data_IF_429357987189
#
_entry.id   IF_429357987189
#
_cell.length_a   1.000
_cell.length_b   1.000
_cell.length_c   1.000
_cell.angle_alpha   90.00
_cell.angle_beta   90.00
_cell.angle_gamma   90.00
#
_symmetry.space_group_name_H-M   'P 1'
#
loop_
_entity.id
_entity.type
_entity.pdbx_description
1 polymer ?
#
# COMPACT_ATOMS: atom_id res chain seq x y z
N UNK A 1 -3.19 -4.07 23.64
CA UNK A 1 -3.78 -3.96 22.55
C UNK A 1 -2.28 -4.62 21.58
N UNK A 2 -3.18 -4.39 20.53
CA UNK A 2 -2.51 -4.96 19.39
C UNK A 2 -1.38 -4.05 18.79
N UNK A 3 -0.62 -4.00 18.32
CA UNK A 3 0.27 -3.13 17.18
C UNK A 3 -0.66 -2.91 16.49
N UNK A 4 -0.64 -1.72 15.85
CA UNK A 4 -0.68 -1.10 14.44
C UNK A 4 -0.32 -1.96 13.03
N UNK A 5 -0.83 -2.51 12.32
CA UNK A 5 -0.25 -3.74 10.90
C UNK A 5 -0.68 -2.71 9.35
N UNK A 6 0.58 -3.12 8.49
CA UNK A 6 0.72 -2.57 7.59
C UNK A 6 1.03 -3.65 6.75
N UNK A 7 0.02 -3.52 5.49
CA UNK A 7 0.32 -4.62 4.51
C UNK A 7 1.09 -3.77 3.15
N UNK A 8 2.37 -4.34 3.16
CA UNK A 8 3.12 -3.82 1.47
C UNK A 8 3.00 -4.79 0.92
N UNK A 9 2.27 -4.28 -0.46
CA UNK A 9 2.00 -5.22 -1.97
C UNK A 9 3.30 -4.41 -2.86
N UNK A 10 3.71 -5.37 -3.17
CA UNK A 10 5.13 -4.52 -4.29
C UNK A 10 5.42 -6.09 -5.12
N UNK A 11 5.52 -6.62 -6.25
CA UNK A 11 5.78 -7.66 -6.72
C UNK A 11 7.49 -7.39 -6.76
N UNK A 12 8.46 -6.22 -6.69
CA UNK A 12 9.63 -6.36 -6.63
C UNK A 12 10.45 -6.85 -5.44
N UNK A 13 10.97 -8.04 -5.29
CA UNK A 13 11.03 -8.46 -3.32
C UNK A 13 12.19 -7.16 -2.75
N UNK A 14 13.08 -6.72 -3.80
CA UNK A 14 14.49 -6.07 -2.72
C UNK A 14 13.56 -4.77 -2.57
N UNK A 15 12.55 -4.52 -3.57
CA UNK A 15 11.91 -2.87 -2.70
C UNK A 15 10.81 -3.52 -1.59
N UNK A 16 10.51 -4.75 -1.72
CA UNK A 16 9.10 -5.31 -0.54
C UNK A 16 10.08 -5.22 0.60
N UNK A 17 11.03 -5.99 0.50
CA UNK A 17 11.88 -6.39 1.95
C UNK A 17 12.13 -4.94 2.58
N UNK A 18 13.18 -3.52 1.59
CA UNK A 18 13.62 -2.75 2.32
C UNK A 18 12.31 -1.74 2.80
N UNK A 19 11.23 -2.14 2.35
CA UNK A 19 9.96 -1.37 3.32
C UNK A 19 9.10 -2.02 4.07
N UNK A 20 9.31 -3.21 4.17
CA UNK A 20 8.58 -4.05 5.24
C UNK A 20 9.91 -3.74 6.28
N UNK A 21 11.25 -3.88 6.34
CA UNK A 21 12.10 -3.45 7.37
C UNK A 21 11.96 -1.44 8.62
N UNK A 22 11.62 -0.79 7.08
CA UNK A 22 11.66 0.65 7.52
C UNK A 22 9.85 0.67 8.52
N UNK A 23 9.47 -0.10 8.05
CA UNK A 23 7.71 0.26 8.59
C UNK A 23 7.98 -0.67 9.99
N UNK A 24 8.62 -2.12 9.96
CA UNK A 24 8.79 -2.43 11.27
C UNK A 24 9.78 -1.03 12.45
N UNK A 25 10.81 -0.91 11.88
CA UNK A 25 11.27 0.15 12.74
C UNK A 25 10.40 0.80 13.11
N UNK A 26 9.22 1.59 12.73
CA UNK A 26 8.22 2.68 13.20
C UNK A 26 7.59 1.95 14.19
N UNK A 27 7.62 0.91 14.44
CA UNK A 27 6.91 0.06 15.27
C UNK A 27 5.09 -0.38 15.03
N UNK A 28 5.47 -0.76 13.43
CA UNK A 28 4.08 -1.50 13.18
C UNK A 28 4.20 -3.15 12.92
N UNK A 29 3.48 -3.94 13.00
CA UNK A 29 3.36 -5.42 12.61
C UNK A 29 3.35 -4.96 10.86
N UNK A 30 4.16 -5.98 10.16
CA UNK A 30 3.69 -5.92 8.80
C UNK A 30 3.62 -7.41 8.28
N UNK A 31 2.88 -7.32 7.09
CA UNK A 31 2.47 -8.26 6.26
C UNK A 31 3.09 -7.57 5.03
N UNK A 32 3.40 -8.88 4.05
CA UNK A 32 3.73 -8.33 2.51
C UNK A 32 3.02 -9.38 1.96
N UNK A 33 2.54 -8.46 0.00
CA UNK A 33 2.19 -9.15 -0.74
C UNK A 33 3.11 -9.27 -1.96
N UNK A 34 3.08 -10.36 -2.68
CA UNK A 34 3.81 -10.22 -4.04
C UNK A 34 2.78 -9.60 -5.37
N UNK A 35 1.55 -10.13 -5.24
CA UNK A 35 0.58 -9.87 -5.67
C UNK A 35 -0.64 -9.85 -5.64
N UNK A 36 -1.56 -8.89 -6.56
CA UNK A 36 -2.88 -8.63 -6.66
C UNK A 36 -4.04 -9.37 -5.57
N UNK A 37 -3.75 -10.28 -5.86
CA UNK A 37 -4.38 -11.80 -5.43
C UNK A 37 -4.44 -12.08 -3.77
N UNK A 38 -2.73 -12.08 -3.38
CA UNK A 38 -2.51 -11.89 -2.25
C UNK A 38 -2.44 -11.21 -1.39
N UNK A 39 -2.99 -9.70 -1.84
CA UNK A 39 -3.00 -8.63 -1.34
C UNK A 39 -4.80 -9.02 -1.05
N UNK A 40 -5.42 -9.37 -1.81
CA UNK A 40 -6.83 -9.19 -1.26
C UNK A 40 -6.98 -9.96 -0.61
N UNK A 41 -6.61 -11.62 -0.72
CA UNK A 41 -6.37 -12.28 0.68
C UNK A 41 -6.42 -11.68 2.12
N UNK A 42 -5.00 -11.12 2.09
CA UNK A 42 -4.55 -10.74 3.10
C UNK A 42 -5.50 -9.26 3.66
N UNK A 43 -5.58 -8.63 2.78
CA UNK A 43 -7.15 -7.88 3.26
C UNK A 43 -8.08 -8.45 3.81
N UNK A 44 -8.61 -9.33 3.20
CA UNK A 44 -10.20 -9.71 3.55
C UNK A 44 -9.67 -10.92 4.87
N UNK A 45 -8.43 -11.17 5.27
CA UNK A 45 -8.45 -11.82 6.80
C UNK A 45 -8.05 -10.62 7.73
N UNK A 46 -7.62 -9.72 7.83
CA UNK A 46 -6.88 -9.17 8.79
C UNK A 46 -7.39 -7.58 8.62
N UNK A 47 -7.01 -7.27 9.94
CA UNK A 47 -7.54 -5.27 10.15
C UNK A 47 -5.93 -4.66 9.58
N UNK A 48 -5.62 -3.88 8.92
CA UNK A 48 -4.88 -3.27 8.58
C UNK A 48 -5.27 -1.33 8.57
N UNK A 49 -3.87 -1.18 9.17
CA UNK A 49 -3.99 0.70 9.74
C UNK A 49 -3.37 1.13 8.05
N UNK A 50 -2.98 0.37 7.98
CA UNK A 50 -1.87 1.29 6.39
C UNK A 50 -1.97 0.45 5.10
N UNK A 51 -1.84 0.55 4.18
CA UNK A 51 -1.17 -0.24 2.69
C UNK A 51 -0.78 0.32 2.02
N UNK A 52 0.62 -0.02 1.82
CA UNK A 52 1.35 0.46 0.98
C UNK A 52 1.56 -0.21 -0.61
N UNK A 53 0.64 0.45 -1.75
CA UNK A 53 0.55 -0.64 -3.00
C UNK A 53 1.29 -0.07 -4.02
N UNK A 54 1.68 -0.92 -4.94
CA UNK A 54 2.61 -0.71 -6.21
C UNK A 54 1.50 -1.23 -7.07
N UNK A 55 0.87 -0.10 -8.16
CA UNK A 55 0.03 -0.60 -8.71
C UNK A 55 0.50 -1.39 -9.75
N UNK A 56 1.95 -1.33 -10.49
CA UNK A 56 2.10 -2.82 -12.00
C UNK A 56 3.14 -3.54 -11.18
N UNK A 57 1.70 -4.77 -11.05
CA UNK A 57 1.42 -6.14 -10.97
C UNK A 57 1.31 -7.09 -12.33
N UNK A 58 2.14 -8.30 -11.81
CA UNK A 58 1.30 -9.08 -13.06
C UNK A 58 -0.26 -9.62 -12.40
N UNK A 59 -0.65 -10.01 -13.57
CA UNK A 59 -2.25 -10.45 -13.39
C UNK A 59 -3.19 -9.54 -12.60
N UNK A 60 -3.70 -9.93 -10.88
CA UNK A 60 -4.69 -9.15 -10.52
C UNK A 60 -3.47 -7.22 -10.02
N UNK A 61 -3.87 -6.33 -11.02
CA UNK A 61 -2.90 -5.21 -10.81
C UNK A 61 -3.86 -4.50 -9.28
N UNK A 62 -2.48 -3.36 -9.24
CA UNK A 62 -3.20 -2.34 -7.62
C UNK A 62 -4.38 -1.72 -8.27
N UNK A 63 -4.87 -1.20 -9.32
CA UNK A 63 -6.20 -0.61 -9.77
C UNK A 63 -7.23 -1.82 -9.22
N UNK A 64 -7.03 -3.71 -9.39
CA UNK A 64 -8.05 -4.27 -8.89
C UNK A 64 -8.38 -4.20 -7.50
N UNK A 65 -6.95 -4.08 -7.04
CA UNK A 65 -7.12 -4.07 -5.25
C UNK A 65 -7.92 -2.62 -4.81
N UNK A 66 -7.73 -1.68 -5.71
CA UNK A 66 -7.93 -0.38 -4.77
C UNK A 66 -9.65 -0.31 -5.20
N UNK A 67 -10.17 -0.83 -6.15
CA UNK A 67 -12.00 -1.23 -6.49
C UNK A 67 -12.33 -2.18 -5.76
N UNK A 68 -10.99 -3.36 -5.27
CA UNK A 68 -11.88 -4.24 -3.97
C UNK A 68 -12.07 -3.37 -2.52
N UNK A 69 -11.09 -2.59 -2.04
CA UNK A 69 -11.18 -1.53 -1.54
C UNK A 69 -11.80 -0.81 -1.18
N UNK A 70 -12.28 -0.29 -2.41
CA UNK A 70 -13.28 0.51 -2.48
C UNK A 70 -15.20 -0.20 -2.29
N UNK A 71 -15.07 -1.17 -2.52
CA UNK A 71 -15.92 -1.91 -2.22
C UNK A 71 -16.15 -2.67 -0.74
N UNK A 72 -15.14 -3.04 -0.30
CA UNK A 72 -15.32 -3.95 0.93
C UNK A 72 -14.73 -3.12 1.94
N UNK A 73 -13.80 -2.22 2.10
CA UNK A 73 -13.00 -1.62 2.92
C UNK A 73 -12.40 0.13 3.07
N UNK A 74 -13.37 0.42 2.80
CA UNK A 74 -13.67 2.18 2.45
C UNK A 74 -12.12 2.90 3.06
N UNK A 75 -12.14 2.32 4.44
CA UNK A 75 -11.43 3.19 5.46
C UNK A 75 -10.03 2.59 5.16
N UNK A 76 -9.57 1.94 5.08
CA UNK A 76 -8.35 1.23 4.25
C UNK A 76 -8.15 1.63 3.33
N UNK A 77 -8.88 2.12 2.06
CA UNK A 77 -8.57 2.51 1.09
C UNK A 77 -8.11 4.33 1.04
N UNK A 78 -8.59 4.76 2.05
CA UNK A 78 -8.26 5.95 2.45
C UNK A 78 -6.93 6.11 3.21
N UNK A 79 -6.38 5.28 4.06
CA UNK A 79 -5.50 4.91 4.42
C UNK A 79 -3.78 4.26 3.44
N UNK A 80 -4.26 4.22 2.34
CA UNK A 80 -3.68 3.53 1.16
C UNK A 80 -2.79 4.44 0.41
N UNK A 81 -1.21 3.84 0.46
CA UNK A 81 -0.60 5.02 -0.15
C UNK A 81 0.05 4.29 -1.51
N UNK A 82 -0.12 4.77 -2.19
CA UNK A 82 0.44 4.15 -3.69
C UNK A 82 1.47 4.43 -3.58
N UNK A 83 2.58 3.59 -4.37
CA UNK A 83 4.11 3.76 -5.02
C UNK A 83 4.57 3.59 -5.74
N UNK A 84 4.36 3.64 -7.07
CA UNK A 84 4.82 3.13 -8.53
C UNK A 84 5.54 3.83 -9.36
N UNK A 85 5.78 3.23 -9.91
CA UNK A 85 6.66 3.77 -11.26
C UNK A 85 5.78 4.01 -12.34
N UNK A 86 4.79 4.29 -12.36
CA UNK A 86 3.25 4.60 -13.81
C UNK A 86 3.81 6.14 -13.64
N UNK A 87 3.08 6.60 -15.37
CA UNK A 87 3.96 8.24 -15.04
C UNK A 87 2.27 8.82 -14.87
N UNK A 88 2.46 10.08 -14.91
CA UNK A 88 1.47 10.55 -14.21
C UNK A 88 0.37 11.10 -14.57
N UNK A 89 0.10 10.93 -16.02
CA UNK A 89 -1.02 10.92 -16.97
C UNK A 89 -1.76 9.66 -16.90
N UNK A 90 -1.18 8.46 -17.00
CA UNK A 90 -1.61 7.01 -16.54
C UNK A 90 -2.47 6.73 -15.27
N UNK A 91 -1.80 7.51 -14.66
CA UNK A 91 -2.40 7.52 -12.93
C UNK A 91 -3.66 8.14 -12.85
N UNK A 92 -3.15 9.94 -13.50
CA UNK A 92 -4.57 10.52 -13.09
C UNK A 92 -5.70 10.29 -14.25
N UNK A 93 -5.61 9.31 -14.93
CA UNK A 93 -6.75 9.02 -15.74
C UNK A 93 -7.45 7.90 -15.40
N UNK A 94 -6.75 6.95 -14.39
CA UNK A 94 -6.93 5.56 -14.09
C UNK A 94 -7.16 4.99 -13.21
N UNK A 95 -6.44 6.16 -12.26
CA UNK A 95 -6.84 5.98 -10.58
C UNK A 95 -7.88 7.11 -9.87
N UNK A 96 -9.11 6.84 -9.40
CA UNK A 96 -9.98 7.59 -9.30
C UNK A 96 -10.53 7.22 -8.02
N UNK A 97 -10.23 6.77 -6.85
CA UNK A 97 -10.41 6.20 -5.60
C UNK A 97 -9.57 7.25 -4.34
N UNK A 98 -10.16 7.50 -3.85
CA UNK A 98 -9.73 8.88 -2.86
C UNK A 98 -8.40 7.72 -2.03
N UNK A 99 -7.58 7.27 -2.43
CA UNK A 99 -6.61 7.16 -1.80
C UNK A 99 -5.80 8.25 -1.01
N UNK A 100 -4.90 8.09 -0.29
CA UNK A 100 -4.09 8.58 1.06
C UNK A 100 -3.08 9.58 0.35
N UNK A 101 -1.98 9.24 -0.82
CA UNK A 101 -0.83 9.83 -1.29
C UNK A 101 -0.08 8.78 -2.59
N UNK A 102 -0.04 9.67 -3.47
CA UNK A 102 0.55 9.08 -4.63
C UNK A 102 2.52 9.40 -4.54
N UNK A 103 3.36 8.10 -4.61
CA UNK A 103 4.58 8.81 -4.69
C UNK A 103 4.84 7.57 -5.57
N UNK A 104 5.55 8.69 -6.67
CA UNK A 104 6.30 7.89 -7.80
C UNK A 104 7.51 7.31 -7.82
N UNK A 105 7.68 6.64 -8.13
CA UNK A 105 9.28 5.72 -8.16
C UNK A 105 9.56 6.66 -8.83
N UNK A 106 11.45 6.80 -8.53
CA UNK A 106 12.28 6.84 -7.29
C UNK A 106 11.13 7.57 -5.94
N UNK A 107 10.88 7.18 -5.11
CA UNK A 107 9.74 7.92 -3.76
C UNK A 107 11.27 8.12 -3.61
N UNK A 108 11.03 9.31 -2.31
CA UNK A 108 12.03 9.67 -1.16
C UNK A 108 11.04 8.96 0.20
N UNK A 109 11.83 8.45 0.63
CA UNK A 109 11.78 7.20 1.40
C UNK A 109 11.14 7.94 2.65
N UNK A 110 11.70 9.22 3.23
CA UNK A 110 11.56 10.08 4.38
C UNK A 110 9.83 10.37 4.42
N UNK A 111 9.35 11.24 3.41
CA UNK A 111 8.04 10.95 2.96
C UNK A 111 7.48 10.25 3.22
N UNK A 112 7.77 9.00 2.16
CA UNK A 112 6.77 7.70 2.47
C UNK A 112 6.54 7.05 3.79
N UNK A 113 7.21 7.38 4.76
CA UNK A 113 7.85 6.77 5.91
C UNK A 113 6.90 7.82 7.05
N UNK A 114 6.71 8.58 6.55
CA UNK A 114 5.97 9.91 7.85
C UNK A 114 4.56 9.89 6.97
N UNK A 115 4.14 9.84 5.75
CA UNK A 115 2.69 9.01 5.48
C UNK A 115 2.16 7.85 6.40
N UNK A 116 3.23 7.21 6.33
CA UNK A 116 2.77 5.47 6.95
C UNK A 116 2.71 5.87 8.42
N UNK A 117 3.57 7.06 9.12
CA UNK A 117 3.18 7.11 10.58
C UNK A 117 1.95 7.93 10.25
N UNK A 118 1.54 8.58 9.54
CA UNK A 118 0.68 9.29 9.59
C UNK A 118 -1.03 8.35 9.41
N UNK A 119 -0.80 7.81 8.75
CA UNK A 119 -2.27 6.84 8.13
C UNK A 119 -2.13 5.77 9.12
N UNK A 120 -0.88 5.37 10.46
CA UNK A 120 -0.91 4.44 11.86
C UNK A 120 -1.16 4.96 12.72
N UNK A 121 -1.13 6.44 13.19
CA UNK A 121 -2.06 6.94 13.82
C UNK A 121 -1.07 7.49 14.59
N UNK A 122 0.29 7.94 14.22
CA UNK A 122 1.57 7.76 15.06
C UNK A 122 1.91 9.82 14.62
#
# INVERSE_FOLDING_TARGET
MSEPRALIVDDDEPIRTMLAALVRQDGLAVDTAADGAEAIARIDGNGYKVLLLDIMMPRVNGYDVLRHLQATRPDLLRCTIVATALPEHELRNNLIQPVFKIHRKPFDVRQLMADVRTCAGQ
#
